data_IF_019961399694
#
_entry.id   IF_019961399694
#
_cell.length_a   1.000
_cell.length_b   1.000
_cell.length_c   1.000
_cell.angle_alpha   90.00
_cell.angle_beta   90.00
_cell.angle_gamma   90.00
#
_symmetry.space_group_name_H-M   'P 1'
#
loop_
_entity.id
_entity.type
_entity.pdbx_description
1 polymer ?
#
# COMPACT_ATOMS: atom_id res chain seq x y z
N UNK A 1 -13.91 -8.12 1.63
CA UNK A 1 -13.20 -7.16 1.16
C UNK A 1 -11.71 -7.45 1.53
N UNK A 2 -10.41 -7.03 1.38
CA UNK A 2 -9.51 -7.10 1.40
C UNK A 2 -8.65 -6.25 2.26
N UNK A 3 -7.47 -6.09 2.95
CA UNK A 3 -6.33 -5.35 3.26
C UNK A 3 -5.33 -5.52 2.14
N UNK A 4 -4.79 -4.30 1.91
CA UNK A 4 -3.34 -4.68 1.60
C UNK A 4 -2.16 -3.63 1.85
N UNK A 5 -1.20 -3.35 1.58
CA UNK A 5 0.16 -2.72 2.16
C UNK A 5 1.21 -2.30 0.45
N UNK A 6 0.92 -1.12 0.18
CA UNK A 6 1.71 -0.86 -0.60
C UNK A 6 3.06 0.06 -0.42
N UNK A 7 3.99 -0.58 -0.63
CA UNK A 7 5.38 0.13 -0.90
C UNK A 7 5.64 1.11 -1.96
N UNK A 8 5.27 2.88 -2.21
CA UNK A 8 5.46 3.28 -2.84
C UNK A 8 6.60 4.38 -3.14
N UNK A 9 7.32 4.44 -2.02
CA UNK A 9 8.66 4.91 -2.13
C UNK A 9 8.82 6.17 -2.89
N UNK A 10 9.62 6.24 -4.25
CA UNK A 10 10.26 7.46 -5.24
C UNK A 10 9.09 7.63 -5.85
N UNK A 11 7.65 7.18 -5.58
CA UNK A 11 6.34 7.03 -6.61
C UNK A 11 5.34 7.62 -6.29
N UNK A 12 5.86 7.82 -4.57
CA UNK A 12 4.23 7.93 -3.52
C UNK A 12 3.26 9.45 -4.36
N UNK A 13 4.35 10.61 -4.08
CA UNK A 13 3.95 11.94 -4.35
C UNK A 13 2.95 11.95 -6.02
N UNK A 14 3.39 11.01 -6.67
CA UNK A 14 2.75 11.37 -8.31
C UNK A 14 1.42 10.11 -8.31
N UNK A 15 1.61 9.09 -7.48
CA UNK A 15 0.49 8.35 -7.40
C UNK A 15 -0.70 8.69 -6.27
N UNK A 16 -0.33 9.51 -5.54
CA UNK A 16 -1.05 10.50 -4.72
C UNK A 16 -1.90 11.02 -5.29
N UNK A 17 -1.14 12.11 -5.81
CA UNK A 17 -1.24 13.50 -6.57
C UNK A 17 -2.78 12.64 -7.77
N UNK A 18 -2.38 12.33 -8.38
CA UNK A 18 -3.72 11.14 -9.15
C UNK A 18 -4.23 10.25 -8.94
N UNK A 19 -4.78 10.21 -7.81
CA UNK A 19 -5.26 9.40 -6.71
C UNK A 19 -5.26 7.87 -7.51
N UNK A 20 -4.29 7.18 -7.85
CA UNK A 20 -4.34 5.96 -8.38
C UNK A 20 -3.13 5.03 -7.39
N UNK A 21 -3.09 3.80 -8.02
CA UNK A 21 -2.10 2.85 -7.84
C UNK A 21 -2.07 2.17 -8.92
N UNK A 22 0.04 2.08 -9.47
CA UNK A 22 -0.14 2.16 -10.82
C UNK A 22 1.31 1.15 -10.33
N UNK A 23 1.61 -0.15 -11.57
CA UNK A 23 2.73 -0.90 -11.12
C UNK A 23 3.17 -1.79 -12.64
N UNK A 24 3.79 -1.52 -13.29
CA UNK A 24 4.15 -2.09 -14.62
C UNK A 24 3.42 -3.74 -14.06
N UNK A 25 3.27 -4.01 -15.49
CA UNK A 25 2.88 -5.90 -15.77
C UNK A 25 4.32 -6.49 -15.58
N UNK A 26 5.49 -6.60 -15.85
CA UNK A 26 6.93 -6.73 -15.99
C UNK A 26 8.01 -6.32 -15.51
N UNK A 27 8.77 -6.98 -14.98
CA UNK A 27 10.31 -5.87 -13.69
C UNK A 27 11.02 -5.52 -15.15
N UNK A 28 12.24 -4.88 -14.91
CA UNK A 28 13.40 -4.49 -15.57
C UNK A 28 13.68 -5.62 -16.47
N UNK A 29 13.55 -7.17 -15.92
CA UNK A 29 14.09 -7.88 -16.51
C UNK A 29 13.30 -8.82 -17.32
N UNK A 30 11.94 -8.25 -17.74
CA UNK A 30 11.27 -8.86 -18.87
C UNK A 30 10.43 -10.01 -18.10
N UNK A 31 10.41 -9.99 -16.74
CA UNK A 31 9.57 -11.20 -15.88
C UNK A 31 8.26 -10.55 -14.96
N UNK A 32 7.62 -11.61 -14.69
CA UNK A 32 6.07 -11.21 -13.80
C UNK A 32 7.10 -11.26 -12.11
N UNK A 33 6.56 -10.44 -11.87
CA UNK A 33 7.36 -10.30 -10.78
C UNK A 33 5.40 -10.03 -9.38
N UNK A 34 5.34 -10.91 -8.29
CA UNK A 34 4.39 -11.13 -7.28
C UNK A 34 3.69 -10.12 -6.91
N UNK A 35 4.40 -8.58 -6.45
CA UNK A 35 4.09 -7.64 -6.14
C UNK A 35 2.67 -7.12 -7.13
N UNK A 36 3.73 -6.84 -8.69
CA UNK A 36 2.82 -6.00 -9.40
C UNK A 36 1.48 -7.04 -9.86
N UNK A 37 1.67 -8.36 -10.01
CA UNK A 37 0.89 -9.08 -10.46
C UNK A 37 -0.35 -9.08 -9.23
N UNK A 38 -0.24 -9.18 -8.03
CA UNK A 38 -0.93 -8.88 -7.01
C UNK A 38 -1.95 -7.65 -6.91
N UNK A 39 -1.50 -6.77 -7.75
CA UNK A 39 -2.71 -5.61 -7.87
C UNK A 39 -3.55 -5.51 -8.89
N UNK A 40 -4.15 -7.30 -9.30
CA UNK A 40 -5.04 -7.77 -10.12
C UNK A 40 -6.02 -8.17 -8.82
N UNK A 41 -5.73 -8.75 -8.17
CA UNK A 41 -6.52 -8.95 -6.92
C UNK A 41 -7.18 -8.05 -6.23
N UNK A 42 -7.01 -6.79 -6.28
CA UNK A 42 -7.61 -5.40 -5.64
C UNK A 42 -9.21 -5.25 -6.50
N UNK A 43 -10.49 -5.07 -5.57
CA UNK A 43 -11.44 -4.90 -6.15
C UNK A 43 -11.93 -3.59 -5.25
N UNK A 44 -12.62 -3.07 -5.79
CA UNK A 44 -13.60 -1.85 -5.09
C UNK A 44 -13.68 -2.14 -4.28
N UNK A 45 -13.57 -0.94 -3.29
CA UNK A 45 -13.83 -1.30 -2.02
C UNK A 45 -12.47 -1.59 -0.54
N UNK A 46 -11.70 -2.24 -1.44
CA UNK A 46 -10.74 -3.06 -0.61
C UNK A 46 -9.72 -1.84 -0.30
N UNK A 47 -8.91 -2.07 0.75
CA UNK A 47 -8.32 -0.90 1.64
C UNK A 47 -6.95 -1.08 1.36
N UNK A 48 -6.20 -0.14 1.46
CA UNK A 48 -4.66 -0.27 1.22
C UNK A 48 -3.96 1.03 2.16
N UNK A 49 -3.11 0.51 2.63
CA UNK A 49 -2.04 1.13 4.09
C UNK A 49 -0.84 1.43 2.85
N UNK A 50 -0.65 3.09 2.64
CA UNK A 50 0.57 3.34 2.23
C UNK A 50 1.30 3.92 2.92
N UNK A 51 2.72 2.62 2.28
CA UNK A 51 3.77 2.85 2.76
C UNK A 51 5.11 4.02 2.13
N UNK A 52 5.67 5.12 2.71
CA UNK A 52 6.63 5.55 1.86
C UNK A 52 7.75 6.00 2.61
N UNK A 53 9.09 6.05 2.49
CA UNK A 53 9.76 6.62 2.68
C UNK A 53 10.07 6.44 4.51
N UNK A 54 9.73 4.77 4.84
CA UNK A 54 9.81 4.44 6.06
C UNK A 54 8.62 4.38 7.03
N UNK A 55 7.60 5.06 6.60
CA UNK A 55 6.47 5.66 7.27
C UNK A 55 5.03 5.19 6.62
N UNK A 56 4.03 5.24 7.37
CA UNK A 56 2.96 4.71 7.02
C UNK A 56 2.14 5.80 6.87
N UNK A 57 1.80 6.50 5.54
CA UNK A 57 1.49 7.89 5.68
C UNK A 57 0.13 8.31 5.25
N UNK A 58 -0.19 7.24 4.65
CA UNK A 58 -1.80 7.55 4.21
C UNK A 58 -2.35 6.06 4.41
N UNK A 59 -4.19 6.20 4.29
CA UNK A 59 -5.03 4.73 4.27
C UNK A 59 -5.83 5.14 2.67
N UNK A 60 -5.93 4.25 2.04
CA UNK A 60 -6.43 4.87 0.69
C UNK A 60 -7.97 3.23 0.83
N UNK A 61 -8.76 3.77 -0.23
CA UNK A 61 -10.07 2.89 -0.46
C UNK A 61 -9.83 2.77 -2.33
N UNK A 62 -10.15 1.65 -2.63
CA UNK A 62 -9.83 1.16 -4.33
C UNK A 62 -11.61 2.03 -4.53
N UNK A 63 -11.83 2.28 -5.45
CA UNK A 63 -12.87 3.43 -5.87
C UNK A 63 -12.80 2.23 -7.23
N UNK A 64 -12.52 1.53 -7.88
CA UNK A 64 -12.43 0.54 -9.13
C UNK A 64 -11.53 -0.61 -8.71
N UNK A 65 -12.52 -1.95 -9.18
CA UNK A 65 -11.46 -3.15 -9.61
C UNK A 65 -10.30 -2.54 -10.38
N UNK A 66 -9.09 -3.83 -10.35
CA UNK A 66 -7.91 -3.25 -11.21
C UNK A 66 -8.22 -3.33 -12.56
N UNK A 67 -7.57 -2.64 -13.76
CA UNK A 67 -7.42 -2.83 -14.91
C UNK A 67 -6.03 -2.40 -15.52
N UNK A 68 -5.83 -2.56 -16.61
CA UNK A 68 -4.96 -2.09 -17.47
C UNK A 68 -4.76 -1.06 -17.72
N UNK A 69 -3.79 -0.45 -17.90
CA UNK A 69 -3.19 1.33 -18.28
C UNK A 69 -2.55 1.38 -18.67
N UNK A 70 -1.43 2.09 -19.43
CA UNK A 70 -0.54 2.67 -19.85
C UNK A 70 0.43 3.35 -18.88
N UNK A 71 1.44 3.39 -18.42
CA UNK A 71 1.97 4.62 -17.40
C UNK A 71 1.80 5.54 -17.42
N UNK A 72 1.34 6.51 -15.88
CA UNK A 72 0.59 7.80 -16.55
C UNK A 72 2.01 8.53 -16.98
N UNK A 73 1.79 9.40 -17.63
CA UNK A 73 2.81 10.42 -17.88
C UNK A 73 3.21 11.39 -17.19
N UNK A 74 3.21 11.53 -15.75
CA UNK A 74 3.87 12.03 -14.77
C UNK A 74 4.87 11.19 -13.84
N UNK A 75 4.10 9.48 -14.06
CA UNK A 75 5.37 8.60 -13.41
C UNK A 75 6.58 8.68 -14.43
N UNK A 76 6.11 8.58 -16.05
CA UNK A 76 7.02 8.70 -16.68
C UNK A 76 8.21 9.50 -16.40
N UNK A 77 7.79 11.32 -16.54
CA UNK A 77 8.82 11.84 -16.02
C UNK A 77 9.45 12.06 -14.80
N UNK A 78 8.69 11.36 -13.62
CA UNK A 78 8.97 11.37 -12.37
C UNK A 78 10.63 10.42 -12.86
N UNK A 79 10.54 9.26 -13.53
CA UNK A 79 11.36 8.01 -13.17
C UNK A 79 12.46 8.10 -14.35
N UNK A 80 13.45 9.08 -14.29
CA UNK A 80 14.71 9.43 -15.01
C UNK A 80 15.41 8.23 -14.95
N UNK A 81 15.49 7.19 -13.76
CA UNK A 81 16.40 6.20 -13.44
C UNK A 81 15.64 4.62 -13.71
N UNK A 82 14.36 4.76 -14.02
CA UNK A 82 14.19 3.18 -13.96
C UNK A 82 12.92 3.11 -15.26
N UNK A 83 13.33 2.07 -16.04
CA UNK A 83 12.66 2.25 -17.22
C UNK A 83 11.52 0.83 -16.95
N UNK A 84 10.43 1.50 -16.27
CA UNK A 84 9.09 0.38 -16.25
C UNK A 84 8.99 -0.28 -17.39
N UNK A 85 8.13 -0.60 -17.70
CA UNK A 85 7.40 -1.69 -19.21
C UNK A 85 6.46 -0.23 -18.67
N UNK A 86 5.85 0.26 -20.18
CA UNK A 86 4.80 1.29 -20.43
C UNK A 86 3.46 0.34 -20.14
N UNK A 87 2.76 -0.91 -20.18
CA UNK A 87 1.96 -1.43 -20.16
C UNK A 87 1.83 -2.02 -18.13
N UNK A 88 0.75 -1.23 -18.03
CA UNK A 88 1.01 -1.58 -16.19
C UNK A 88 -0.69 -2.16 -16.00
N UNK A 89 -0.75 -2.27 -14.39
CA UNK A 89 -2.18 -2.45 -13.68
C UNK A 89 -2.17 -1.33 -13.00
N UNK A 90 -3.35 -0.86 -13.30
CA UNK A 90 -4.14 0.49 -12.73
C UNK A 90 -5.10 0.26 -11.67
N UNK A 91 -5.34 0.56 -10.22
CA UNK A 91 -6.24 0.73 -9.56
C UNK A 91 -6.32 2.66 -9.05
N UNK A 92 -7.81 2.69 -9.35
CA UNK A 92 -8.34 4.67 -8.95
C UNK A 92 -8.06 4.52 -7.60
N UNK A 93 -7.56 4.98 -6.51
CA UNK A 93 -7.98 5.03 -5.03
C UNK A 93 -8.49 6.41 -4.46
N UNK A 94 -9.21 6.39 -3.44
CA UNK A 94 -9.34 7.44 -2.43
C UNK A 94 -8.34 7.49 -1.43
N UNK A 95 -7.14 8.23 -1.17
CA UNK A 95 -5.91 8.77 -0.34
C UNK A 95 -7.05 9.55 1.39
N UNK A 96 -6.15 9.28 2.43
CA UNK A 96 -6.99 9.98 3.14
C UNK A 96 -5.70 10.06 3.88
N UNK A 97 -4.93 10.76 4.13
CA UNK A 97 -3.66 11.38 4.75
C UNK A 97 -3.21 11.38 5.98
N UNK A 98 -2.52 10.49 7.08
CA UNK A 98 -2.05 10.49 7.99
C UNK A 98 -1.69 11.87 8.23
N UNK A 99 -2.32 12.53 9.25
CA UNK A 99 -1.68 14.18 9.85
C UNK A 99 -0.62 13.80 10.84
N UNK A 100 -0.51 12.13 11.70
CA UNK A 100 -0.06 11.86 12.05
C UNK A 100 0.90 10.28 11.36
N UNK A 101 1.96 9.95 10.75
CA UNK A 101 2.10 9.27 9.93
C UNK A 101 3.21 8.19 11.11
N UNK A 102 2.83 6.69 10.56
CA UNK A 102 3.67 5.88 11.35
C UNK A 102 4.69 5.48 10.99
N UNK A 103 5.78 5.37 11.64
CA UNK A 103 7.27 4.84 11.41
C UNK A 103 6.72 3.37 11.74
N UNK A 104 7.67 2.73 10.78
CA UNK A 104 6.89 1.36 10.58
C UNK A 104 8.13 0.62 11.88
N UNK A 105 9.70 1.56 11.86
CA UNK A 105 10.49 1.17 13.60
C UNK A 105 9.64 1.20 14.36
N UNK A 106 8.54 1.76 14.50
CA UNK A 106 8.09 1.67 15.94
C UNK A 106 7.37 0.67 16.88
N UNK A 107 6.86 -0.23 15.09
CA UNK A 107 6.67 -1.54 15.60
C UNK A 107 6.98 -2.65 15.14
N UNK A 108 8.64 -2.99 15.23
CA UNK A 108 9.30 -3.69 14.36
C UNK A 108 8.96 -4.77 15.70
N UNK A 109 9.28 -4.37 16.90
CA UNK A 109 9.72 -5.36 18.00
C UNK A 109 8.80 -6.32 17.92
N UNK A 110 7.34 -5.83 17.67
CA UNK A 110 5.83 -6.69 17.90
C UNK A 110 6.21 -7.77 16.32
N UNK A 111 6.41 -7.17 15.63
CA UNK A 111 6.51 -8.04 14.21
C UNK A 111 7.64 -9.28 14.48
N UNK A 112 8.33 -8.64 14.77
CA UNK A 112 8.90 -9.73 14.74
C UNK A 112 8.78 -10.89 16.12
N UNK A 113 7.75 -10.48 16.79
CA UNK A 113 7.28 -11.22 17.81
C UNK A 113 5.96 -12.11 17.23
N UNK A 114 5.18 -11.56 16.35
CA UNK A 114 4.33 -11.73 15.62
C UNK A 114 4.76 -12.26 14.42
N UNK A 115 5.28 -12.93 13.95
CA UNK A 115 6.23 -13.18 12.43
C UNK A 115 4.56 -13.83 11.89
N UNK A 116 4.59 -13.48 10.33
CA UNK A 116 3.96 -14.17 9.43
C UNK A 116 4.25 -14.20 7.61
N UNK A 117 4.81 -14.97 7.21
CA UNK A 117 5.08 -15.38 6.27
C UNK A 117 4.45 -14.49 4.98
N UNK A 118 2.92 -14.43 5.18
CA UNK A 118 1.89 -14.43 4.12
C UNK A 118 1.43 -13.21 4.21
N UNK A 119 2.39 -12.03 5.17
CA UNK A 119 1.55 -11.01 5.39
C UNK A 119 3.25 -10.06 4.86
N UNK A 120 2.92 -8.82 4.63
CA UNK A 120 3.84 -7.32 4.11
C UNK A 120 5.27 -7.20 5.07
N UNK A 121 5.95 -8.45 5.96
CA UNK A 121 6.81 -7.53 6.63
C UNK A 121 7.85 -9.15 6.72
N UNK A 122 8.94 -9.31 6.75
CA UNK A 122 9.71 -10.18 6.84
C UNK A 122 10.16 -10.52 8.39
N UNK A 123 10.24 -11.59 8.73
CA UNK A 123 10.93 -12.39 9.93
C UNK A 123 11.49 -11.12 10.84
N UNK A 124 11.94 -10.43 11.02
CA UNK A 124 12.66 -9.55 11.37
C UNK A 124 12.36 -8.17 11.40
N UNK A 125 10.87 -7.86 10.99
CA UNK A 125 9.70 -7.14 11.38
C UNK A 125 9.95 -5.68 10.17
N UNK A 126 10.39 -5.80 9.49
CA UNK A 126 10.79 -4.89 8.33
C UNK A 126 10.19 -5.05 6.93
N UNK A 127 9.46 -3.96 6.44
CA UNK A 127 8.93 -4.28 5.31
C UNK A 127 9.57 -5.03 3.88
N UNK A 128 8.97 -5.68 3.69
CA UNK A 128 9.50 -6.56 2.12
C UNK A 128 9.33 -5.75 1.11
N UNK A 129 10.72 -6.02 0.34
CA UNK A 129 10.78 -5.35 -0.83
C UNK A 129 10.23 -5.59 -2.00
N UNK A 130 8.82 -5.37 -2.10
CA UNK A 130 7.87 -5.75 -2.72
C UNK A 130 6.90 -4.63 -3.13
N UNK A 131 6.41 -4.09 -4.04
CA UNK A 131 5.45 -3.01 -4.22
C UNK A 131 4.16 -3.31 -3.70
N UNK A 132 3.45 -4.20 -3.78
CA UNK A 132 2.02 -4.50 -3.11
C UNK A 132 2.07 -6.18 -2.87
N UNK A 133 1.46 -5.64 -1.16
CA UNK A 133 2.06 -7.14 -0.16
C UNK A 133 0.25 -7.18 0.46
N UNK A 134 0.37 -8.46 0.49
CA UNK A 134 -0.90 -8.47 1.52
C UNK A 134 -0.77 -8.21 3.30
N UNK A 135 -1.49 -7.93 3.61
CA UNK A 135 -1.71 -7.92 5.05
C UNK A 135 -2.67 -8.40 5.82
N UNK A 136 -1.72 -9.76 6.73
CA UNK A 136 -2.78 -10.35 7.17
C UNK A 136 -3.32 -9.60 8.14
N UNK A 137 -4.87 -10.63 8.73
CA UNK A 137 -5.68 -9.31 9.63
C UNK A 137 -4.89 -9.20 10.93
N UNK A 138 -4.45 -10.51 11.52
CA UNK A 138 -3.41 -9.62 12.86
C UNK A 138 -2.73 -8.49 12.69
N UNK A 139 -1.68 -8.81 11.93
CA UNK A 139 -0.81 -7.29 11.37
C UNK A 139 -1.47 -6.28 10.96
N UNK A 140 -3.03 -6.32 9.95
CA UNK A 140 -3.50 -4.90 10.05
C UNK A 140 -3.84 -4.90 11.11
N UNK A 141 -5.01 -5.55 11.99
CA UNK A 141 -5.64 -4.94 13.23
C UNK A 141 -4.84 -4.40 14.07
N UNK A 142 -3.36 -4.53 14.53
CA UNK A 142 -2.52 -3.81 15.06
C UNK A 142 -1.82 -3.13 14.96
N UNK A 143 -1.55 -2.54 13.18
CA UNK A 143 -0.91 -1.26 12.79
C UNK A 143 -2.24 -0.41 12.89
N UNK A 144 -3.93 -0.75 12.47
CA UNK A 144 -4.82 -0.01 12.60
C UNK A 144 -5.67 0.72 13.99
N UNK A 145 -5.16 -0.37 14.76
CA UNK A 145 -5.07 0.23 16.36
C UNK A 145 -4.44 1.56 16.61
N UNK A 146 -3.19 1.26 16.64
CA UNK A 146 -1.93 1.96 16.40
C UNK A 146 -2.60 3.86 15.70
N UNK A 147 -2.54 3.52 14.66
CA UNK A 147 -3.21 4.59 13.94
C UNK A 147 -4.25 5.16 14.64
N UNK A 148 -5.24 4.20 14.96
CA UNK A 148 -6.31 5.18 15.71
C UNK A 148 -6.06 6.13 16.91
N UNK A 149 -4.95 5.74 17.58
CA UNK A 149 -4.78 6.10 18.78
C UNK A 149 -4.11 7.08 18.54
N UNK A 150 -3.38 7.70 17.25
CA UNK A 150 -2.77 8.78 16.84
C UNK A 150 -3.50 9.47 16.44
N UNK A 151 -4.60 9.48 15.69
CA UNK A 151 -5.12 9.78 14.32
C UNK A 151 -6.89 10.83 14.88
N UNK A 152 -6.43 12.30 14.89
CA UNK A 152 -7.68 12.68 15.64
C UNK A 152 -8.61 13.28 14.67
N UNK A 153 -8.15 12.99 13.35
CA UNK A 153 -8.89 13.47 12.15
C UNK A 153 -10.05 12.96 11.87
N UNK A 154 -11.42 13.26 12.12
CA UNK A 154 -12.76 12.37 12.09
C UNK A 154 -12.81 11.09 10.76
N UNK A 155 -12.81 11.96 9.93
CA UNK A 155 -12.62 11.59 8.73
C UNK A 155 -11.29 10.46 8.43
N UNK A 156 -10.22 10.76 8.96
CA UNK A 156 -9.14 9.35 8.88
C UNK A 156 -9.78 8.29 9.95
N UNK A 157 -10.17 8.77 10.91
CA UNK A 157 -10.60 8.11 11.96
C UNK A 157 -11.79 7.03 11.65
N UNK A 158 -12.66 7.51 10.37
CA UNK A 158 -13.78 6.69 10.41
C UNK A 158 -12.82 5.94 9.35
N UNK A 159 -12.13 5.70 8.85
CA UNK A 159 -11.24 5.36 7.30
C UNK A 159 -11.11 3.87 8.13
N UNK A 160 -10.22 4.36 8.99
CA UNK A 160 -9.60 3.39 10.01
C UNK A 160 -10.22 2.41 10.66
N UNK A 161 -11.60 2.72 11.54
CA UNK A 161 -12.65 2.24 12.20
C UNK A 161 -13.06 1.32 10.76
N UNK A 162 -13.77 1.70 9.75
CA UNK A 162 -14.09 0.86 8.70
C UNK A 162 -13.12 -0.58 8.60
N UNK A 163 -12.08 -0.05 8.53
CA UNK A 163 -11.05 -0.88 7.72
C UNK A 163 -10.69 -2.10 9.06
N UNK A 164 -10.92 -1.52 10.22
CA UNK A 164 -11.04 -2.58 11.11
C UNK A 164 -11.88 -3.88 11.69
N UNK A 165 -13.28 -2.80 11.31
CA UNK A 165 -14.75 -4.24 11.22
C UNK A 165 -14.16 -5.21 10.57
N UNK A 166 -13.32 -4.86 9.51
CA UNK A 166 -13.31 -5.86 8.72
C UNK A 166 -12.50 -7.23 9.26
N UNK A 167 -11.38 -6.81 9.93
CA UNK A 167 -10.52 -7.82 10.57
C UNK A 167 -11.17 -8.16 11.88
N UNK A 168 -12.53 -8.40 12.30
CA UNK A 168 -12.93 -8.86 13.41
C UNK A 168 -12.96 -10.44 13.15
#
# INVERSE_FOLDING_TARGET
MAIFFVNQGATYKEERMGSYLWAPKLDKSGHKNCGYELMKEIHKGDFILNNADGKIVAISIANEDCKSKDQPKELKEAQTIYEWDNEGWFVPVQYYDFPHPLKTSDFQDWLKDNPDKDSAFDKNGHPKLQYLCNLTSEHAKHILEVSLKLEDDPQVRNVIESALELQK
#
